data_IF_944460164577
#
_entry.id   IF_944460164577
#
_cell.length_a   1.000
_cell.length_b   1.000
_cell.length_c   1.000
_cell.angle_alpha   90.00
_cell.angle_beta   90.00
_cell.angle_gamma   90.00
#
_symmetry.space_group_name_H-M   'P 1'
#
loop_
_entity.id
_entity.type
_entity.pdbx_description
1 polymer ?
#
# COMPACT_ATOMS: atom_id res chain seq x y z
N UNK A 1 -1.48 -7.00 -15.78
CA UNK A 1 -2.37 -7.15 -14.78
C UNK A 1 -2.28 -6.14 -14.07
N UNK A 2 -3.39 -5.51 -13.57
CA UNK A 2 -3.18 -4.63 -12.38
C UNK A 2 -2.81 -5.05 -10.92
N UNK A 3 -2.23 -3.86 -10.51
CA UNK A 3 -2.01 -4.33 -8.92
C UNK A 3 -2.93 -4.45 -8.31
N UNK A 4 -4.25 -4.35 -8.57
CA UNK A 4 -5.39 -4.87 -8.01
C UNK A 4 -5.56 -6.10 -7.93
N UNK A 5 -5.28 -6.95 -9.02
CA UNK A 5 -5.35 -8.29 -8.79
C UNK A 5 -3.99 -9.16 -7.83
N UNK A 6 -3.12 -8.31 -7.17
CA UNK A 6 -2.30 -8.56 -6.12
C UNK A 6 -2.88 -8.51 -4.98
N UNK A 7 -3.44 -6.93 -4.74
CA UNK A 7 -4.35 -6.72 -3.46
C UNK A 7 -5.37 -7.91 -3.19
N UNK A 8 -6.09 -8.87 -4.44
CA UNK A 8 -7.00 -9.32 -4.59
C UNK A 8 -6.03 -10.70 -4.17
N UNK A 9 -4.71 -11.40 -4.41
CA UNK A 9 -4.32 -12.39 -3.81
C UNK A 9 -3.80 -12.43 -1.96
N UNK A 10 -3.79 -11.10 -1.73
CA UNK A 10 -3.93 -11.08 -0.30
C UNK A 10 -5.00 -11.01 0.88
N UNK A 11 -6.17 -10.55 0.08
CA UNK A 11 -7.37 -10.02 0.55
C UNK A 11 -8.07 -11.24 0.95
N UNK A 12 -8.56 -11.50 1.98
CA UNK A 12 -9.82 -11.95 1.98
C UNK A 12 -10.73 -11.63 1.55
N UNK A 13 -11.46 -12.53 0.32
CA UNK A 13 -12.49 -12.56 -0.38
C UNK A 13 -13.66 -11.39 -0.41
N UNK A 14 -14.19 -11.08 0.98
CA UNK A 14 -14.66 -9.90 1.55
C UNK A 14 -13.89 -8.82 1.74
N UNK A 15 -12.70 -8.58 2.02
CA UNK A 15 -12.12 -7.02 1.81
C UNK A 15 -11.45 -6.72 0.59
N UNK A 16 -11.36 -7.37 -0.38
CA UNK A 16 -11.53 -7.17 -1.45
C UNK A 16 -12.43 -6.74 -2.59
N UNK A 17 -13.66 -6.83 -1.65
CA UNK A 17 -14.90 -6.17 -2.38
C UNK A 17 -15.26 -4.73 -2.07
N UNK A 18 -14.85 -4.55 -0.28
CA UNK A 18 -14.95 -3.60 0.01
C UNK A 18 -13.96 -2.57 -0.83
N UNK A 19 -12.58 -2.81 -0.90
CA UNK A 19 -11.88 -2.08 -2.21
C UNK A 19 -12.54 -1.77 -3.36
N UNK A 20 -12.80 -2.73 -3.72
CA UNK A 20 -13.57 -2.51 -5.30
C UNK A 20 -14.52 -1.27 -4.93
N UNK A 21 -15.61 -1.81 -4.02
CA UNK A 21 -17.15 -0.65 -3.83
C UNK A 21 -15.91 0.70 -3.76
N UNK A 22 -15.52 0.55 -2.81
CA UNK A 22 -14.82 2.06 -2.08
C UNK A 22 -14.58 2.74 -3.60
N UNK A 23 -13.41 2.35 -4.18
CA UNK A 23 -12.65 3.09 -5.36
C UNK A 23 -13.97 3.05 -6.57
N UNK A 24 -14.73 2.30 -6.78
CA UNK A 24 -15.67 2.22 -7.58
C UNK A 24 -16.88 3.76 -7.37
N UNK A 25 -16.44 3.93 -6.11
CA UNK A 25 -17.75 5.26 -5.93
C UNK A 25 -16.48 6.45 -5.86
N UNK A 26 -15.15 6.21 -6.10
CA UNK A 26 -14.97 7.84 -5.86
C UNK A 26 -14.90 8.11 -7.63
N UNK A 27 -14.79 9.03 -7.96
CA UNK A 27 -14.54 10.29 -9.68
C UNK A 27 -13.20 9.91 -9.76
N UNK A 28 -12.97 9.73 -10.51
CA UNK A 28 -11.80 9.04 -11.78
C UNK A 28 -10.92 9.82 -11.28
N UNK A 29 -10.81 11.75 -11.27
CA UNK A 29 -10.37 12.85 -11.28
C UNK A 29 -9.94 12.87 -9.51
N UNK A 30 -10.88 12.40 -8.46
CA UNK A 30 -10.45 12.34 -7.23
C UNK A 30 -9.83 11.28 -7.00
N UNK A 31 -9.83 10.02 -7.72
CA UNK A 31 -8.77 9.29 -7.55
C UNK A 31 -7.45 9.51 -8.02
N UNK A 32 -7.33 9.60 -9.27
CA UNK A 32 -5.99 10.33 -10.02
C UNK A 32 -4.98 11.08 -8.81
N UNK A 33 -5.97 12.19 -8.23
CA UNK A 33 -5.40 13.05 -7.56
C UNK A 33 -4.88 12.63 -6.30
N UNK A 34 -5.11 11.94 -5.80
CA UNK A 34 -5.65 10.60 -4.24
C UNK A 34 -3.76 10.16 -4.92
N UNK A 35 -4.42 9.04 -5.84
CA UNK A 35 -2.89 8.35 -6.20
C UNK A 35 -1.45 9.50 -5.99
N UNK A 36 -1.86 10.36 -7.65
CA UNK A 36 -0.70 11.20 -7.38
C UNK A 36 -0.06 12.02 -5.95
N UNK A 37 -1.39 12.17 -4.94
CA UNK A 37 -0.79 12.64 -3.37
C UNK A 37 0.00 11.94 -2.86
N UNK A 38 -0.39 10.85 -2.68
CA UNK A 38 0.33 10.03 -1.80
C UNK A 38 1.61 9.77 -3.01
N UNK A 39 2.23 9.44 -4.07
CA UNK A 39 3.13 9.23 -4.92
C UNK A 39 4.23 10.80 -3.96
N UNK A 40 3.93 11.87 -4.36
CA UNK A 40 4.42 13.18 -4.18
C UNK A 40 4.71 12.68 -2.39
N UNK A 41 3.86 12.38 -1.88
CA UNK A 41 3.67 12.15 -0.38
C UNK A 41 4.93 11.45 0.06
N UNK A 42 5.17 10.24 -0.28
CA UNK A 42 6.72 9.20 -0.06
C UNK A 42 7.75 9.65 -0.95
N UNK A 43 7.51 10.17 -2.11
CA UNK A 43 8.69 11.45 -2.24
C UNK A 43 9.20 12.21 -1.45
N UNK A 44 8.73 13.46 -1.12
CA UNK A 44 9.04 14.20 -0.65
C UNK A 44 9.19 13.65 1.20
N UNK A 45 8.80 12.93 1.78
CA UNK A 45 8.48 12.57 3.49
C UNK A 45 7.63 13.32 3.67
N UNK A 46 6.48 14.06 2.97
CA UNK A 46 5.29 14.55 4.11
C UNK A 46 4.51 14.57 4.13
N UNK A 47 3.65 14.78 5.43
CA UNK A 47 2.53 14.58 5.20
C UNK A 47 1.39 14.83 3.84
N UNK A 48 0.53 14.18 3.58
CA UNK A 48 -0.41 14.38 2.53
C UNK A 48 -0.85 15.76 2.36
N UNK A 49 -0.97 16.74 1.53
CA UNK A 49 -1.28 18.40 1.43
C UNK A 49 -3.45 18.25 2.51
N UNK A 50 -3.81 19.72 2.53
CA UNK A 50 -5.22 19.45 3.32
C UNK A 50 -5.97 18.42 2.06
N UNK A 51 -5.61 18.90 0.79
CA UNK A 51 -6.87 18.37 -0.31
C UNK A 51 -6.59 16.90 -0.38
N UNK A 52 -5.54 16.49 -0.12
CA UNK A 52 -5.76 14.96 -0.26
C UNK A 52 -6.06 14.18 1.16
N UNK A 53 -5.47 14.89 2.15
CA UNK A 53 -6.31 14.29 3.36
C UNK A 53 -7.79 14.33 3.29
N UNK A 54 -8.41 15.52 2.77
CA UNK A 54 -9.99 15.61 2.49
C UNK A 54 -10.24 13.88 1.44
N UNK A 55 -9.78 13.80 0.48
CA UNK A 55 -9.39 12.71 -0.31
C UNK A 55 -9.38 11.34 0.56
N UNK A 56 -8.39 11.60 1.12
CA UNK A 56 -8.28 9.89 2.20
C UNK A 56 -9.76 10.08 2.96
N UNK A 57 -10.14 11.07 3.61
CA UNK A 57 -11.08 11.02 4.53
C UNK A 57 -12.12 10.39 3.86
N UNK A 58 -12.65 10.90 2.40
CA UNK A 58 -13.76 10.50 1.70
C UNK A 58 -13.71 8.77 0.94
N UNK A 59 -12.25 8.81 1.05
CA UNK A 59 -12.08 7.04 0.52
C UNK A 59 -12.25 6.51 1.56
N UNK A 60 -12.29 6.66 3.11
CA UNK A 60 -12.36 6.29 4.18
C UNK A 60 -13.81 6.11 4.37
N UNK A 61 -14.62 6.90 4.07
CA UNK A 61 -16.00 6.90 4.34
C UNK A 61 -16.96 6.12 3.51
N UNK A 62 -16.07 6.00 2.44
CA UNK A 62 -16.95 4.92 1.07
C UNK A 62 -16.39 3.63 1.61
N UNK A 63 -15.46 3.49 1.76
CA UNK A 63 -15.05 1.90 2.50
C UNK A 63 -16.30 1.41 3.83
N UNK A 64 -16.94 2.71 4.51
CA UNK A 64 -17.56 1.95 5.51
C UNK A 64 -19.01 1.75 4.80
N UNK A 65 -19.49 2.45 3.99
CA UNK A 65 -20.83 2.13 3.21
C UNK A 65 -20.45 0.85 2.44
N UNK A 66 -19.33 0.47 1.81
CA UNK A 66 -19.34 -1.11 1.44
C UNK A 66 -18.96 -1.85 2.12
N UNK A 67 -18.86 -1.69 3.52
CA UNK A 67 -19.16 -3.01 3.99
C UNK A 67 -20.12 -3.66 4.48
N UNK A 68 -20.44 -5.40 4.25
CA UNK A 68 -21.47 -6.05 4.24
C UNK A 68 -22.21 -6.31 5.96
N UNK A 69 -23.10 -5.60 6.13
CA UNK A 69 -24.47 -6.61 7.42
C UNK A 69 -24.13 -6.03 8.78
N UNK A 70 -23.30 -4.73 9.21
CA UNK A 70 -22.75 -4.91 10.81
C UNK A 70 -23.59 -3.48 11.06
N UNK A 71 -23.70 -2.62 10.12
CA UNK A 71 -24.16 -1.23 10.69
C UNK A 71 -23.26 -0.49 11.57
N UNK A 72 -21.87 -0.91 11.48
CA UNK A 72 -20.72 -0.17 12.44
C UNK A 72 -19.74 -0.20 11.47
N UNK A 73 -18.99 1.25 11.27
CA UNK A 73 -18.05 1.56 10.74
C UNK A 73 -16.78 0.94 11.16
N UNK A 74 -16.34 -0.13 10.22
CA UNK A 74 -14.83 -0.80 10.94
C UNK A 74 -14.02 0.07 10.30
N UNK A 75 -13.21 0.73 11.20
CA UNK A 75 -11.83 1.96 10.75
C UNK A 75 -11.01 1.27 9.96
N UNK A 76 -10.63 -0.23 10.43
CA UNK A 76 -10.26 -1.21 9.55
C UNK A 76 -10.30 -1.01 8.23
N UNK A 77 -11.61 -0.92 7.49
CA UNK A 77 -11.72 -0.82 6.23
C UNK A 77 -11.93 0.28 6.12
N UNK A 78 -11.21 1.43 6.11
CA UNK A 78 -10.87 2.49 5.84
C UNK A 78 -9.62 2.45 5.63
N UNK A 79 -9.06 1.78 6.46
CA UNK A 79 -7.50 1.81 6.45
C UNK A 79 -6.96 0.56 5.02
N UNK A 80 -7.21 -0.47 5.10
CA UNK A 80 -7.48 -1.52 4.12
C UNK A 80 -7.73 -0.47 2.82
N UNK A 81 -8.39 0.45 2.31
CA UNK A 81 -8.90 0.50 1.38
C UNK A 81 -7.84 2.04 0.80
N UNK A 82 -7.79 2.86 1.80
CA UNK A 82 -6.52 3.83 1.60
C UNK A 82 -5.30 3.34 1.43
N UNK A 83 -4.58 2.26 1.94
CA UNK A 83 -3.66 1.60 2.20
C UNK A 83 -3.31 0.81 0.83
N UNK A 84 -4.63 -0.01 0.27
CA UNK A 84 -4.14 -0.47 -1.26
C UNK A 84 -4.39 0.55 -2.97
N UNK A 85 -5.45 1.81 -2.50
CA UNK A 85 -5.00 2.53 -2.84
C UNK A 85 -3.50 3.21 -3.72
N UNK A 86 -2.68 3.50 -2.15
CA UNK A 86 -1.12 3.69 -1.91
C UNK A 86 -0.44 2.84 -2.47
N UNK A 87 -0.43 1.66 -2.69
CA UNK A 87 0.05 0.36 -3.15
C UNK A 87 -0.16 0.14 -4.54
N UNK A 88 -1.31 0.44 -5.27
CA UNK A 88 -1.35 0.61 -6.40
C UNK A 88 -0.72 2.06 -6.89
N UNK A 89 -0.83 3.11 -6.83
CA UNK A 89 -0.10 3.91 -6.92
C UNK A 89 1.22 4.28 -6.95
N UNK A 90 2.10 3.73 -5.66
CA UNK A 90 3.45 3.10 -6.04
C UNK A 90 4.30 2.01 -6.37
N UNK A 91 2.96 1.30 -6.70
CA UNK A 91 3.28 0.24 -7.83
C UNK A 91 3.67 0.48 -9.59
N UNK A 92 3.22 1.58 -9.52
CA UNK A 92 2.50 2.41 -11.01
C UNK A 92 3.76 3.14 -11.32
N UNK A 93 4.08 3.78 -9.97
CA UNK A 93 4.80 4.18 -10.00
C UNK A 93 6.57 3.94 -10.22
N UNK A 94 7.00 2.72 -9.67
CA UNK A 94 7.77 2.03 -9.82
C UNK A 94 7.52 1.29 -11.14
N UNK A 95 6.72 0.84 -11.43
CA UNK A 95 6.53 -0.18 -12.98
C UNK A 95 7.13 0.89 -13.99
N UNK A 96 6.58 2.54 -14.00
CA UNK A 96 7.05 3.67 -14.52
C UNK A 96 8.47 3.99 -14.30
N UNK A 97 9.20 3.62 -13.55
CA UNK A 97 10.36 3.38 -13.13
C UNK A 97 11.25 2.04 -13.62
N UNK A 98 10.57 1.46 -14.31
CA UNK A 98 11.19 0.22 -14.62
C UNK A 98 11.69 -1.16 -13.51
N UNK A 99 10.96 -0.87 -11.97
CA UNK A 99 11.32 -1.97 -11.43
C UNK A 99 9.91 -2.92 -11.56
N UNK A 100 9.94 -4.01 -11.10
CA UNK A 100 8.83 -5.05 -11.29
C UNK A 100 8.42 -4.65 -9.33
N UNK A 101 7.11 -4.50 -9.46
CA UNK A 101 6.10 -4.80 -8.05
C UNK A 101 6.13 -6.15 -7.85
N UNK A 102 5.93 -7.14 -9.04
CA UNK A 102 5.37 -8.36 -8.26
C UNK A 102 7.04 -8.99 -7.82
N UNK A 103 8.17 -8.85 -7.99
CA UNK A 103 8.92 -9.37 -7.16
C UNK A 103 9.15 -8.68 -6.08
N UNK A 104 8.61 -7.96 -5.76
CA UNK A 104 8.80 -6.59 -4.33
C UNK A 104 7.81 -8.11 -3.71
N UNK A 105 6.24 -7.98 -4.17
CA UNK A 105 5.16 -8.54 -3.23
C UNK A 105 5.83 -10.09 -2.93
N UNK A 106 6.65 -10.51 -4.30
CA UNK A 106 6.71 -12.15 -4.21
C UNK A 106 7.36 -11.66 -2.88
N UNK A 107 9.32 -11.33 -2.72
CA UNK A 107 10.08 -11.25 -1.49
C UNK A 107 9.21 -10.83 -0.17
N UNK A 108 7.90 -9.75 -0.13
CA UNK A 108 7.22 -9.50 1.11
C UNK A 108 6.40 -10.77 1.73
N UNK A 109 6.30 -11.38 0.53
CA UNK A 109 5.20 -12.84 1.11
C UNK A 109 5.79 -13.66 1.53
N UNK A 110 7.38 -14.01 1.35
CA UNK A 110 8.52 -14.60 1.94
C UNK A 110 9.08 -14.05 3.04
N UNK A 111 9.12 -12.67 3.17
CA UNK A 111 9.65 -12.30 4.57
C UNK A 111 8.85 -12.77 5.88
N UNK A 112 9.36 -12.93 6.91
CA UNK A 112 8.85 -13.64 8.03
C UNK A 112 8.21 -12.25 8.73
N UNK A 113 7.00 -12.74 9.49
CA UNK A 113 6.16 -11.63 10.08
C UNK A 113 6.90 -10.73 11.04
N UNK A 114 7.95 -11.41 11.50
CA UNK A 114 8.38 -10.83 12.86
C UNK A 114 9.29 -9.46 12.09
N UNK A 115 10.28 -9.59 10.87
CA UNK A 115 11.06 -8.96 10.30
C UNK A 115 10.27 -7.82 9.64
N UNK A 116 8.59 -7.88 9.09
CA UNK A 116 7.83 -7.33 8.83
C UNK A 116 7.25 -6.19 10.35
N UNK A 117 7.30 -6.90 11.09
CA UNK A 117 6.57 -6.18 12.28
C UNK A 117 7.72 -4.90 12.84
N UNK A 118 8.58 -5.30 13.00
CA UNK A 118 10.01 -4.75 12.96
C UNK A 118 9.99 -3.51 12.26
N UNK A 119 10.03 -3.36 10.76
CA UNK A 119 10.60 -2.79 9.55
C UNK A 119 9.24 -1.80 9.55
N UNK A 120 7.87 -2.66 9.90
CA UNK A 120 6.60 -1.13 10.38
C UNK A 120 7.03 -0.74 11.23
N UNK A 121 7.63 -1.28 12.51
CA UNK A 121 8.00 -0.38 13.63
C UNK A 121 9.13 0.49 13.52
N UNK A 122 9.75 0.58 12.44
CA UNK A 122 10.74 1.31 12.04
C UNK A 122 12.14 0.93 13.32
N UNK A 123 12.24 -0.54 13.83
CA UNK A 123 13.08 -0.65 14.41
C UNK A 123 14.10 -1.31 13.55
N UNK A 124 15.53 -0.85 13.75
CA UNK A 124 16.79 -1.40 12.92
C UNK A 124 17.52 -1.84 13.39
N UNK A 125 17.43 -3.46 12.63
CA UNK A 125 18.00 -4.94 13.08
C UNK A 125 18.66 -5.27 11.84
N UNK A 126 19.49 -6.42 12.08
CA UNK A 126 20.10 -6.65 10.75
C UNK A 126 19.28 -7.59 10.00
N UNK A 127 18.11 -8.28 10.02
CA UNK A 127 17.57 -8.72 9.60
C UNK A 127 15.97 -7.61 8.46
N UNK A 128 15.44 -6.85 9.10
CA UNK A 128 15.21 -5.89 8.11
C UNK A 128 16.24 -4.78 7.32
N UNK A 129 17.20 -4.55 7.89
CA UNK A 129 19.02 -4.32 6.76
C UNK A 129 18.88 -5.29 5.83
N UNK A 130 18.68 -6.58 5.96
CA UNK A 130 19.22 -7.79 4.62
C UNK A 130 17.31 -7.40 3.86
N UNK A 131 16.44 -7.48 4.81
CA UNK A 131 15.02 -7.07 3.75
C UNK A 131 15.27 -6.33 3.30
N UNK A 132 15.42 -4.61 3.41
CA UNK A 132 15.64 -3.68 2.90
C UNK A 132 16.60 -3.61 1.58
N UNK A 133 18.12 -4.21 1.72
CA UNK A 133 19.22 -4.95 1.27
C UNK A 133 18.18 -5.64 -0.13
N UNK A 134 17.63 -6.57 0.13
CA UNK A 134 16.76 -7.92 -1.05
C UNK A 134 16.20 -6.75 -1.40
N UNK A 135 15.36 -5.54 -1.12
CA UNK A 135 14.15 -4.62 -1.81
C UNK A 135 14.78 -3.83 -2.52
N UNK A 136 16.45 -3.38 -2.02
CA UNK A 136 16.87 -2.39 -3.02
C UNK A 136 17.92 -3.22 -4.61
N UNK A 137 18.25 -4.44 -4.67
CA UNK A 137 18.48 -5.35 -5.14
C UNK A 137 17.40 -5.37 -6.31
N UNK A 138 16.19 -5.99 -6.25
CA UNK A 138 14.93 -5.67 -7.20
C UNK A 138 14.82 -4.31 -8.06
N UNK A 139 14.92 -3.29 -7.42
CA UNK A 139 15.33 -2.20 -7.89
C UNK A 139 16.53 -2.21 -8.94
N UNK A 140 17.48 -2.81 -8.82
CA UNK A 140 18.37 -3.58 -9.99
C UNK A 140 19.78 -2.21 -10.34
N UNK A 141 20.03 -1.43 -11.45
CA UNK A 141 20.76 -0.86 -11.31
C UNK A 141 20.22 0.49 -11.09
N UNK A 142 18.88 0.96 -10.53
CA UNK A 142 18.16 2.01 -10.67
C UNK A 142 18.41 2.28 -8.73
N UNK A 143 18.65 1.48 -8.19
CA UNK A 143 19.15 1.85 -6.70
C UNK A 143 19.33 3.33 -6.21
N UNK A 144 20.34 3.41 -7.28
CA UNK A 144 21.10 4.46 -6.89
C UNK A 144 20.49 5.67 -7.27
N UNK A 145 19.32 5.91 -7.52
CA UNK A 145 18.49 7.13 -7.83
C UNK A 145 17.63 7.09 -6.47
N UNK A 146 17.70 8.56 -5.77
CA UNK A 146 16.96 8.60 -4.81
C UNK A 146 14.99 8.24 -4.67
N UNK A 147 14.55 8.65 -5.47
CA UNK A 147 13.48 8.63 -6.32
C UNK A 147 12.99 6.98 -5.98
N UNK A 148 13.65 6.32 -6.96
CA UNK A 148 13.26 4.75 -6.75
C UNK A 148 13.41 4.30 -5.31
N UNK A 149 14.77 4.86 -4.50
CA UNK A 149 14.83 4.74 -3.13
C UNK A 149 13.43 4.67 -2.16
N UNK A 150 12.85 5.99 -2.52
CA UNK A 150 12.13 6.24 -2.15
C UNK A 150 10.77 5.87 -1.88
N UNK A 151 10.45 5.71 -3.92
CA UNK A 151 9.14 4.99 -3.97
C UNK A 151 8.98 3.53 -3.19
N UNK A 152 10.17 2.59 -3.66
CA UNK A 152 10.59 1.44 -3.11
C UNK A 152 10.12 1.30 -1.28
N UNK A 153 11.10 2.36 -0.89
CA UNK A 153 10.20 2.16 0.89
C UNK A 153 9.28 2.31 1.14
N UNK A 154 8.36 3.08 0.48
CA UNK A 154 7.02 3.90 0.38
C UNK A 154 5.72 2.55 0.39
N UNK A 155 6.29 1.47 -1.18
CA UNK A 155 5.62 0.61 -1.67
C UNK A 155 5.57 -0.30 -0.58
N UNK A 156 7.20 -0.64 0.04
CA UNK A 156 7.38 -2.41 1.30
C UNK A 156 6.29 -1.78 2.26
N UNK A 157 6.41 -0.50 2.58
CA UNK A 157 5.37 -0.21 3.96
C UNK A 157 4.54 -0.24 3.78
N UNK A 158 3.47 0.29 2.39
CA UNK A 158 2.03 0.32 2.37
C UNK A 158 1.90 -1.70 2.20
N UNK A 159 2.37 -1.87 1.41
CA UNK A 159 2.56 -3.31 0.94
C UNK A 159 2.33 -4.57 2.37
N UNK A 160 3.56 -4.28 3.23
CA UNK A 160 3.55 -4.90 4.37
C UNK A 160 2.45 -4.20 5.50
N UNK A 161 1.82 -3.25 5.59
CA UNK A 161 0.86 -3.12 6.35
C UNK A 161 -0.76 -3.39 6.03
N UNK A 162 -1.03 -3.91 4.07
CA UNK A 162 -1.84 -4.61 3.82
C UNK A 162 -1.55 -5.85 4.39
N UNK A 163 -0.36 -6.45 4.50
CA UNK A 163 -0.73 -7.86 4.92
C UNK A 163 -0.91 -8.28 6.12
N UNK A 164 -0.58 -7.03 7.41
CA UNK A 164 -1.26 -7.40 8.38
C UNK A 164 -2.30 -6.84 8.81
N UNK A 165 -3.15 -5.73 8.16
CA UNK A 165 -4.20 -5.68 7.94
C UNK A 165 -5.38 -6.72 7.50
N UNK A 166 -4.47 -7.77 6.73
CA UNK A 166 -5.52 -9.12 6.39
C UNK A 166 -5.33 -10.31 7.45
N UNK A 167 -4.30 -10.23 8.05
CA UNK A 167 -3.43 -11.11 8.92
C UNK A 167 -4.58 -11.25 10.36
N UNK A 168 -4.95 -9.85 10.76
CA UNK A 168 -5.72 -9.54 11.70
C UNK A 168 -7.28 -9.65 11.85
N UNK A 169 -7.48 -10.47 11.03
CA UNK A 169 -8.86 -11.41 10.65
C UNK A 169 -8.89 -13.06 10.99
N UNK A 170 -7.80 -13.28 10.70
CA UNK A 170 -7.28 -14.67 11.05
C UNK A 170 -7.25 -15.44 12.58
N UNK A 171 -7.62 -14.32 13.45
CA UNK A 171 -7.44 -14.13 14.92
C UNK A 171 -9.23 -14.16 15.54
#
# INVERSE_FOLDING_TARGET
>A
MSVFLMVAAMAAAGDGNVVKCAVAKMPKLELAKLQQGMIVGVLEGKKPAPPIEALVKKARAHAATCQPGTGKADTRAGELVVTSIAVEALASGLGANGVDPVAINRRLSQTPPAVLNAFLARKQTAEVDAFMNGMLELAGAKKAQVRVQRLMGGYAFNAATLARLFASRAA
#
